data_IF_767007231065
#
_entry.id   IF_767007231065
#
_cell.length_a   1.000
_cell.length_b   1.000
_cell.length_c   1.000
_cell.angle_alpha   90.00
_cell.angle_beta   90.00
_cell.angle_gamma   90.00
#
_symmetry.space_group_name_H-M   'P 1'
#
loop_
_entity.id
_entity.type
_entity.pdbx_description
1 polymer ?
#
# COMPACT_ATOMS: atom_id res chain seq x y z
N UNK A 1 -23.40 -3.05 -38.09
CA UNK A 1 -23.23 -3.37 -36.64
C UNK A 1 -23.80 -1.80 -35.52
N UNK A 2 -24.66 -2.10 -35.08
CA UNK A 2 -25.07 -0.44 -33.90
C UNK A 2 -23.87 -1.25 -32.96
N UNK A 3 -23.25 0.47 -32.65
CA UNK A 3 -22.79 0.08 -31.42
C UNK A 3 -23.65 1.15 -30.21
N UNK A 4 -24.25 -0.07 -29.58
CA UNK A 4 -25.20 0.81 -28.33
C UNK A 4 -24.33 0.78 -27.53
N UNK A 5 -24.59 1.77 -27.27
CA UNK A 5 -23.68 2.84 -26.06
C UNK A 5 -24.51 3.17 -24.65
N UNK A 6 -25.12 2.36 -23.75
CA UNK A 6 -25.60 2.70 -22.21
C UNK A 6 -25.11 3.72 -21.98
N UNK A 7 -24.89 5.38 -21.75
CA UNK A 7 -24.97 6.18 -21.04
C UNK A 7 -25.75 6.22 -20.06
N UNK A 8 -25.18 5.84 -18.40
CA UNK A 8 -26.10 5.93 -17.23
C UNK A 8 -25.26 7.40 -16.79
N UNK A 9 -26.26 8.67 -17.31
CA UNK A 9 -26.12 9.85 -16.41
C UNK A 9 -26.75 10.03 -15.08
N UNK A 10 -25.62 10.01 -14.05
CA UNK A 10 -26.65 10.06 -12.70
C UNK A 10 -25.93 11.80 -12.40
N UNK A 11 -26.89 12.24 -12.03
CA UNK A 11 -26.99 13.92 -11.38
C UNK A 11 -26.09 14.49 -9.88
N UNK A 12 -25.12 14.66 -9.83
CA UNK A 12 -24.47 16.08 -9.16
C UNK A 12 -24.78 14.98 -7.46
N UNK A 13 -23.62 15.10 -6.55
CA UNK A 13 -23.07 16.25 -6.33
C UNK A 13 -21.21 16.05 -5.32
N UNK A 14 -21.25 14.82 -5.75
CA UNK A 14 -19.77 14.81 -4.92
C UNK A 14 -19.05 13.62 -5.34
N UNK A 15 -18.65 13.58 -6.88
CA UNK A 15 -17.23 13.39 -7.55
C UNK A 15 -17.18 11.58 -7.62
N UNK A 16 -17.77 11.04 -8.25
CA UNK A 16 -17.75 9.71 -8.11
C UNK A 16 -18.05 9.08 -9.61
N UNK A 17 -16.93 9.14 -10.39
CA UNK A 17 -16.52 9.36 -11.61
C UNK A 17 -16.86 7.52 -12.31
N UNK A 18 -17.68 7.10 -12.81
CA UNK A 18 -17.59 5.93 -13.26
C UNK A 18 -17.41 6.02 -14.52
N UNK A 19 -15.59 5.62 -14.85
CA UNK A 19 -15.13 5.85 -16.16
C UNK A 19 -15.22 4.71 -16.87
N UNK A 20 -16.93 4.28 -17.86
CA UNK A 20 -16.80 2.98 -18.81
C UNK A 20 -16.61 2.01 -18.37
N UNK A 21 -17.79 0.86 -18.58
CA UNK A 21 -17.52 -0.77 -18.46
C UNK A 21 -17.17 -0.76 -20.07
N UNK A 22 -15.89 -1.49 -20.33
CA UNK A 22 -15.75 -1.94 -21.94
C UNK A 22 -16.39 -3.23 -21.74
N UNK A 23 -17.61 -3.67 -22.62
CA UNK A 23 -17.43 -4.89 -22.89
C UNK A 23 -16.52 -5.38 -24.41
N UNK A 24 -15.39 -5.98 -23.67
CA UNK A 24 -14.72 -6.68 -25.14
C UNK A 24 -14.81 -7.53 -25.45
N UNK A 25 -15.19 -8.26 -27.23
CA UNK A 25 -15.12 -8.95 -27.60
C UNK A 25 -15.09 -10.47 -26.90
N UNK A 26 -15.47 -11.53 -27.16
CA UNK A 26 -15.30 -13.16 -26.49
C UNK A 26 -13.91 -13.70 -26.66
N UNK A 27 -12.52 -13.36 -25.95
CA UNK A 27 -11.47 -13.83 -26.68
C UNK A 27 -10.71 -13.37 -25.18
N UNK A 28 -10.90 -12.65 -23.72
CA UNK A 28 -10.03 -12.32 -23.06
C UNK A 28 -10.89 -11.13 -21.94
N UNK A 29 -10.61 -12.15 -20.50
CA UNK A 29 -11.63 -11.82 -19.68
C UNK A 29 -12.47 -10.68 -19.40
N UNK A 30 -13.55 -10.54 -18.88
CA UNK A 30 -13.71 -8.92 -19.08
C UNK A 30 -13.34 -8.42 -17.50
N UNK A 31 -12.42 -7.72 -17.80
CA UNK A 31 -11.77 -7.02 -16.36
C UNK A 31 -13.12 -5.60 -16.50
N UNK A 32 -14.02 -5.78 -15.58
CA UNK A 32 -14.24 -4.48 -15.06
C UNK A 32 -13.07 -3.54 -14.39
N UNK A 33 -13.35 -2.24 -15.14
CA UNK A 33 -11.98 -1.26 -14.69
C UNK A 33 -11.77 -0.38 -13.19
N UNK A 34 -11.18 0.13 -13.32
CA UNK A 34 -10.96 0.92 -12.29
C UNK A 34 -11.84 1.67 -12.09
N UNK A 35 -12.11 1.79 -10.35
CA UNK A 35 -13.16 2.86 -9.50
C UNK A 35 -11.77 3.86 -9.63
N UNK A 36 -11.81 4.90 -10.00
CA UNK A 36 -10.95 6.62 -10.00
C UNK A 36 -11.16 7.52 -9.00
N UNK A 37 -11.01 7.36 -7.73
CA UNK A 37 -11.67 8.35 -6.35
C UNK A 37 -10.73 8.87 -6.19
N UNK A 38 -10.29 10.78 -6.00
CA UNK A 38 -9.02 11.61 -5.57
C UNK A 38 -7.98 11.10 -6.49
N UNK A 39 -7.93 10.64 -7.50
CA UNK A 39 -6.85 10.67 -8.23
C UNK A 39 -6.26 9.05 -7.62
N UNK A 40 -7.14 8.11 -6.74
CA UNK A 40 -6.72 6.69 -6.32
C UNK A 40 -7.24 5.83 -7.49
N UNK A 41 -6.97 4.73 -7.73
CA UNK A 41 -7.62 3.86 -8.96
C UNK A 41 -7.51 2.86 -7.70
N UNK A 42 -8.58 1.86 -8.03
CA UNK A 42 -9.47 0.64 -6.80
C UNK A 42 -9.52 -0.61 -7.82
N UNK A 43 -9.14 -1.72 -7.95
CA UNK A 43 -9.50 -2.46 -8.85
C UNK A 43 -10.53 -3.22 -8.22
N UNK A 44 -11.67 -3.29 -9.45
CA UNK A 44 -13.05 -4.27 -9.08
C UNK A 44 -12.99 -5.32 -9.30
N UNK A 45 -13.15 -6.44 -8.54
CA UNK A 45 -13.37 -7.66 -8.24
C UNK A 45 -14.36 -8.10 -8.92
N UNK A 46 -14.32 -9.33 -9.79
CA UNK A 46 -15.42 -9.71 -10.73
C UNK A 46 -16.74 -10.46 -10.01
N UNK A 47 -17.86 -9.61 -10.41
CA UNK A 47 -19.17 -10.48 -9.23
C UNK A 47 -19.45 -11.41 -9.99
N UNK A 48 -18.89 -12.04 -10.93
CA UNK A 48 -19.41 -13.06 -11.97
C UNK A 48 -18.46 -14.85 -11.40
N UNK A 49 -17.03 -14.10 -10.03
CA UNK A 49 -16.64 -15.11 -9.54
C UNK A 49 -17.70 -16.18 -9.00
N UNK A 50 -17.76 -17.21 -9.31
CA UNK A 50 -18.41 -18.29 -8.70
C UNK A 50 -18.38 -18.59 -7.09
N UNK A 51 -17.31 -17.98 -6.61
CA UNK A 51 -17.00 -17.71 -5.00
C UNK A 51 -17.69 -16.77 -4.65
N UNK A 52 -17.28 -15.62 -5.20
CA UNK A 52 -18.23 -14.16 -4.78
C UNK A 52 -19.76 -14.66 -4.61
N UNK A 53 -20.24 -15.00 -5.46
CA UNK A 53 -21.58 -15.65 -5.83
C UNK A 53 -22.02 -16.11 -4.35
N UNK A 54 -21.34 -17.25 -3.79
CA UNK A 54 -21.74 -18.18 -2.75
C UNK A 54 -21.91 -17.70 -1.59
N UNK A 55 -20.99 -16.84 -1.33
CA UNK A 55 -20.42 -15.89 -0.56
C UNK A 55 -21.72 -15.28 0.09
N UNK A 56 -21.99 -15.51 1.81
CA UNK A 56 -23.13 -14.88 2.19
C UNK A 56 -22.73 -13.77 2.27
N UNK A 57 -23.91 -12.82 2.56
CA UNK A 57 -23.96 -11.07 3.00
C UNK A 57 -22.80 -11.08 3.76
N UNK A 58 -22.53 -11.65 5.22
CA UNK A 58 -21.38 -11.85 5.70
C UNK A 58 -20.23 -12.05 5.31
N UNK A 59 -19.85 -12.57 4.33
CA UNK A 59 -18.33 -12.90 3.93
C UNK A 59 -18.28 -11.66 2.69
N UNK A 60 -18.72 -11.43 2.68
CA UNK A 60 -19.12 -10.36 1.54
C UNK A 60 -18.61 -8.98 2.20
N UNK A 61 -19.37 -8.51 3.27
CA UNK A 61 -19.27 -7.35 4.18
C UNK A 61 -17.55 -7.76 5.19
N UNK A 62 -17.08 -8.94 5.37
CA UNK A 62 -16.00 -9.38 6.25
C UNK A 62 -14.93 -8.88 4.79
N UNK A 63 -15.14 -9.75 3.85
CA UNK A 63 -14.18 -9.16 2.92
C UNK A 63 -13.83 -8.00 2.82
N UNK A 64 -14.70 -6.58 2.40
CA UNK A 64 -14.97 -5.18 2.49
C UNK A 64 -14.01 -5.03 3.45
N UNK A 65 -14.72 -5.15 4.39
CA UNK A 65 -13.79 -4.38 5.55
C UNK A 65 -12.30 -4.95 5.87
N UNK A 66 -12.29 -5.94 5.47
CA UNK A 66 -11.10 -6.74 5.87
C UNK A 66 -10.04 -5.83 4.55
N UNK A 67 -10.22 -5.77 3.32
CA UNK A 67 -9.77 -5.14 2.47
C UNK A 67 -9.41 -3.59 2.61
N UNK A 68 -10.68 -2.65 3.36
CA UNK A 68 -10.48 -1.17 3.43
C UNK A 68 -9.74 -1.26 4.95
N UNK A 69 -9.31 -2.42 5.60
CA UNK A 69 -8.56 -2.60 6.53
C UNK A 69 -7.13 -2.83 6.44
N UNK A 70 -6.78 -3.22 5.63
CA UNK A 70 -5.41 -3.53 4.75
C UNK A 70 -5.24 -2.66 3.97
N UNK A 71 -5.95 -2.16 2.76
CA UNK A 71 -5.66 -0.97 2.13
C UNK A 71 -5.99 0.38 1.55
N UNK A 72 -6.53 1.07 2.75
CA UNK A 72 -7.37 2.27 3.18
C UNK A 72 -6.34 3.10 3.44
N UNK A 73 -5.67 4.00 2.76
CA UNK A 73 -4.87 4.94 3.53
C UNK A 73 -5.01 5.30 5.01
N UNK A 74 -6.14 5.33 5.16
CA UNK A 74 -6.86 5.81 6.79
C UNK A 74 -6.68 4.58 7.64
N UNK A 75 -6.34 3.30 7.52
CA UNK A 75 -6.38 2.27 8.36
C UNK A 75 -5.11 1.20 8.32
N UNK A 76 -4.28 1.20 7.04
CA UNK A 76 -3.45 0.66 6.80
C UNK A 76 -2.26 0.24 8.07
N UNK A 77 -2.15 1.70 7.93
CA UNK A 77 -0.75 1.85 9.43
C UNK A 77 -1.37 1.32 10.87
N UNK A 78 -2.58 0.77 10.89
CA UNK A 78 -2.58 0.20 11.95
C UNK A 78 -2.54 -1.48 11.87
N UNK A 79 -2.99 -2.03 10.54
CA UNK A 79 -2.88 -3.55 10.19
C UNK A 79 -2.66 -3.68 9.91
N UNK A 80 -1.16 -3.29 8.82
CA UNK A 80 0.26 -3.85 8.12
C UNK A 80 1.43 -2.54 9.07
N UNK A 81 2.01 -3.33 9.82
CA UNK A 81 3.29 -2.60 10.31
C UNK A 81 4.00 -2.26 9.18
N UNK A 82 4.69 -0.70 8.96
CA UNK A 82 5.32 -0.70 8.26
C UNK A 82 6.86 -1.06 7.91
N UNK A 83 7.47 -1.28 7.16
CA UNK A 83 8.96 -1.25 6.84
C UNK A 83 9.46 -1.11 8.04
N UNK A 84 10.90 -1.39 8.42
CA UNK A 84 11.53 -1.44 9.00
C UNK A 84 12.06 -0.30 9.38
N UNK A 85 12.53 0.42 8.43
CA UNK A 85 13.27 1.62 8.00
C UNK A 85 12.58 2.59 8.57
N UNK A 86 10.75 2.72 8.80
CA UNK A 86 9.97 3.77 8.94
C UNK A 86 9.72 3.74 10.52
N UNK A 87 11.19 4.24 11.03
CA UNK A 87 11.46 4.58 12.25
C UNK A 87 10.94 5.61 13.60
N UNK A 88 9.49 6.70 12.95
CA UNK A 88 8.83 7.67 13.48
C UNK A 88 7.86 6.83 13.72
N UNK A 89 7.05 5.80 12.64
CA UNK A 89 5.89 5.30 12.75
C UNK A 89 4.59 6.33 11.92
N UNK A 90 5.27 7.05 11.05
CA UNK A 90 4.39 8.05 10.57
C UNK A 90 3.73 7.24 9.24
N UNK A 91 4.60 6.36 8.48
CA UNK A 91 4.10 5.81 7.49
C UNK A 91 4.98 6.45 5.86
N UNK A 92 5.99 6.34 5.93
CA UNK A 92 6.74 7.20 5.50
C UNK A 92 8.28 7.03 5.56
N UNK A 93 9.27 6.85 4.85
CA UNK A 93 10.65 6.98 5.16
C UNK A 93 11.57 7.62 4.57
N UNK A 94 11.65 8.73 5.43
CA UNK A 94 12.39 9.69 4.70
C UNK A 94 13.28 10.50 5.51
N UNK A 95 13.69 12.09 5.74
CA UNK A 95 15.02 12.51 6.35
C UNK A 95 14.56 12.41 8.08
N UNK A 96 13.38 12.57 8.12
CA UNK A 96 12.90 12.52 9.95
C UNK A 96 13.55 10.89 10.30
N UNK A 97 13.39 9.80 9.58
CA UNK A 97 13.82 8.85 9.84
C UNK A 97 15.14 8.64 9.98
N UNK A 98 15.86 9.20 8.59
CA UNK A 98 17.44 9.49 8.48
C UNK A 98 17.94 9.98 9.20
N UNK A 99 17.20 11.12 9.94
CA UNK A 99 17.94 11.78 10.93
C UNK A 99 17.87 10.89 12.34
N UNK A 100 17.34 9.71 12.56
CA UNK A 100 17.35 8.55 13.69
C UNK A 100 18.45 7.59 13.33
N UNK A 101 18.70 7.35 11.84
CA UNK A 101 19.65 6.25 11.35
C UNK A 101 20.67 6.90 11.45
N UNK A 102 21.47 8.25 11.18
CA UNK A 102 22.68 8.55 11.50
C UNK A 102 23.13 8.68 12.82
N UNK A 103 21.45 9.00 13.88
CA UNK A 103 22.29 9.25 15.38
C UNK A 103 23.20 7.84 15.74
N UNK A 104 22.33 6.62 14.77
CA UNK A 104 22.77 5.60 15.45
C UNK A 104 23.75 4.57 14.50
N UNK A 105 24.12 5.35 14.25
CA UNK A 105 25.49 4.39 12.70
C UNK A 105 26.28 4.61 14.20
N UNK A 106 26.74 3.08 14.52
CA UNK A 106 27.95 2.90 14.97
C UNK A 106 29.51 2.27 14.05
N UNK A 107 28.85 2.05 12.86
CA UNK A 107 29.88 1.49 11.82
C UNK A 107 30.27 -0.15 12.33
N UNK A 108 30.77 -0.84 11.38
CA UNK A 108 31.26 -2.27 11.23
C UNK A 108 31.81 -2.57 12.44
N UNK A 109 31.27 -4.17 12.69
CA UNK A 109 31.85 -4.63 13.98
C UNK A 109 31.07 -3.63 15.57
N UNK A 110 30.85 -2.62 15.33
CA UNK A 110 30.60 -1.86 16.76
C UNK A 110 29.14 -1.78 17.24
N UNK A 111 28.71 -2.43 18.54
CA UNK A 111 27.34 -3.12 18.58
C UNK A 111 26.82 -1.21 19.32
N UNK A 112 25.64 -1.00 18.78
CA UNK A 112 25.12 0.52 19.53
C UNK A 112 24.73 0.62 20.93
N UNK A 113 25.28 1.28 21.29
CA UNK A 113 25.14 1.33 22.93
C UNK A 113 24.31 2.26 23.20
N UNK A 114 22.99 2.88 22.63
CA UNK A 114 22.07 2.93 23.33
C UNK A 114 20.58 1.98 22.27
N UNK A 115 20.08 1.00 23.33
CA UNK A 115 18.50 0.98 22.87
C UNK A 115 17.72 1.41 22.37
N UNK A 116 17.85 2.65 21.94
CA UNK A 116 17.07 3.17 21.09
C UNK A 116 17.35 2.79 19.46
N UNK A 117 19.12 2.37 19.05
CA UNK A 117 18.81 2.53 18.04
C UNK A 117 19.46 0.94 17.37
N UNK A 118 18.98 -0.34 18.50
CA UNK A 118 18.66 -1.37 17.83
C UNK A 118 17.63 -1.56 17.09
N UNK A 119 16.82 -1.07 16.51
CA UNK A 119 15.97 -0.64 15.38
C UNK A 119 16.63 -0.47 13.94
N UNK A 120 17.70 0.27 13.94
CA UNK A 120 18.66 0.65 13.15
C UNK A 120 19.13 -0.24 12.37
N UNK A 121 19.64 -1.55 13.24
CA UNK A 121 20.14 -2.55 12.67
C UNK A 121 19.05 -3.67 11.64
N UNK A 122 19.61 -3.52 10.47
CA UNK A 122 18.08 -3.41 9.05
C UNK A 122 18.43 -4.95 9.07
N UNK A 123 19.88 -5.25 8.99
CA UNK A 123 20.66 -6.72 8.18
C UNK A 123 20.43 -7.77 9.24
N UNK A 124 20.70 -7.04 10.89
CA UNK A 124 20.68 -7.98 11.89
C UNK A 124 22.01 -8.91 11.99
N UNK A 125 22.67 -7.97 12.16
CA UNK A 125 24.04 -8.38 12.31
C UNK A 125 25.03 -7.77 13.46
N UNK A 126 24.02 -6.83 14.18
CA UNK A 126 24.17 -6.45 15.61
C UNK A 126 25.19 -5.27 15.19
N UNK A 127 25.35 -4.21 14.49
CA UNK A 127 25.74 -3.47 14.04
C UNK A 127 25.06 -1.98 13.30
N UNK A 128 25.74 -0.87 13.39
CA UNK A 128 25.04 -0.34 12.42
C UNK A 128 25.43 0.61 11.18
N UNK A 129 25.55 0.07 10.39
CA UNK A 129 26.61 0.42 9.08
C UNK A 129 25.87 0.81 7.78
N UNK A 130 27.02 0.67 7.05
CA UNK A 130 26.74 0.90 5.59
C UNK A 130 25.60 -0.03 5.24
N UNK A 131 25.82 -1.43 5.52
CA UNK A 131 25.01 -2.56 5.02
C UNK A 131 23.56 -1.74 4.98
N UNK A 132 22.80 -1.91 6.55
CA UNK A 132 21.86 -1.06 7.22
C UNK A 132 21.69 0.10 6.24
N UNK A 133 22.15 0.75 5.79
CA UNK A 133 22.09 2.33 5.20
C UNK A 133 21.42 1.82 3.79
N UNK A 134 21.84 0.67 3.33
CA UNK A 134 21.85 0.22 1.73
C UNK A 134 20.00 -0.17 1.91
N UNK A 135 20.06 -0.92 3.13
CA UNK A 135 18.54 -1.70 3.06
C UNK A 135 17.45 -0.18 3.43
N UNK A 136 18.07 0.62 4.37
CA UNK A 136 17.08 1.84 4.55
C UNK A 136 17.08 2.45 3.39
N UNK A 137 17.85 2.91 2.32
CA UNK A 137 18.33 3.71 0.78
C UNK A 137 16.98 2.70 0.22
N UNK A 138 16.68 1.61 0.20
CA UNK A 138 15.84 1.15 -0.86
C UNK A 138 14.21 1.57 0.18
N UNK A 139 14.02 1.58 0.76
CA UNK A 139 12.71 2.22 1.18
C UNK A 139 12.46 3.55 1.28
N UNK A 140 13.44 4.58 0.87
CA UNK A 140 13.23 5.75 0.83
C UNK A 140 11.80 6.27 0.15
N UNK A 141 10.96 6.47 0.35
CA UNK A 141 9.86 7.31 -0.64
C UNK A 141 9.59 8.47 -0.22
N UNK A 142 10.19 9.52 0.73
CA UNK A 142 9.92 10.75 1.11
C UNK A 142 8.73 10.71 1.88
N UNK A 143 8.42 12.48 2.39
CA UNK A 143 7.46 12.92 3.13
C UNK A 143 6.15 12.82 2.96
N UNK A 144 6.10 12.81 1.56
CA UNK A 144 4.39 12.88 0.84
C UNK A 144 4.12 11.38 0.34
N UNK A 145 4.55 10.66 0.14
CA UNK A 145 4.75 9.56 -0.49
C UNK A 145 4.80 7.82 0.39
N UNK A 146 3.55 7.60 0.25
CA UNK A 146 3.49 5.69 1.31
C UNK A 146 4.99 5.46 1.18
N UNK A 147 5.15 4.77 1.82
CA UNK A 147 6.72 3.62 1.65
C UNK A 147 6.00 2.70 0.89
N UNK A 148 6.76 1.49 0.28
CA UNK A 148 6.34 0.35 -0.18
C UNK A 148 6.01 -0.46 1.13
N UNK A 149 5.21 -1.02 1.65
CA UNK A 149 5.39 -1.86 2.41
C UNK A 149 5.87 -3.49 2.42
N UNK A 150 6.31 -3.66 1.44
CA UNK A 150 7.32 -4.78 0.78
C UNK A 150 9.12 -4.03 0.66
N UNK A 151 9.56 -2.77 0.86
CA UNK A 151 10.82 -2.44 0.98
C UNK A 151 11.19 -3.13 2.24
N UNK A 152 12.54 -3.11 2.32
CA UNK A 152 13.26 -3.47 3.29
C UNK A 152 13.92 -5.20 2.90
N UNK A 153 14.43 -5.86 3.88
CA UNK A 153 14.93 -6.87 3.73
C UNK A 153 14.34 -8.07 3.58
#
# INVERSE_FOLDING_TARGET
>A
MLRTSIVMRLLSSAGLVVTACQIGPPAGKPSLGYLEHRGVRHGLRELTEPDYRAASGEGKVGEMLLDFMLTSPFTVRWFRPGPASDFNHDGHVDFADFDRFQACVSGPGNPPVDPYCLACDLDVDDDNDQADFGLFQNCLSGPDDPVDPACGP
#
